data_IF_888665274628
#
_entry.id   IF_888665274628
#
_cell.length_a   1.000
_cell.length_b   1.000
_cell.length_c   1.000
_cell.angle_alpha   90.00
_cell.angle_beta   90.00
_cell.angle_gamma   90.00
#
_symmetry.space_group_name_H-M   'P 1'
#
loop_
_entity.id
_entity.type
_entity.pdbx_description
1 polymer ?
#
# COMPACT_ATOMS: atom_id res chain seq x y z
N UNK A 1 -18.27 -14.25 -14.32
CA UNK A 1 -18.44 -14.10 -12.26
C UNK A 1 -17.56 -15.55 -11.91
N UNK A 2 -17.27 -15.02 -10.67
CA UNK A 2 -16.23 -16.09 -9.64
C UNK A 2 -17.30 -16.74 -8.47
N UNK A 3 -16.97 -17.74 -8.30
CA UNK A 3 -17.47 -18.02 -6.89
C UNK A 3 -16.50 -18.76 -5.82
N UNK A 4 -16.57 -19.06 -4.28
CA UNK A 4 -15.46 -19.73 -4.07
C UNK A 4 -15.53 -21.41 -3.78
N UNK A 5 -14.25 -21.65 -4.19
CA UNK A 5 -14.39 -22.73 -3.59
C UNK A 5 -13.44 -23.54 -2.59
N UNK A 6 -13.93 -24.42 -1.80
CA UNK A 6 -12.96 -24.72 -0.66
C UNK A 6 -11.65 -26.06 -0.86
N UNK A 7 -10.80 -25.87 -0.60
CA UNK A 7 -9.82 -26.74 -1.31
C UNK A 7 -9.65 -27.93 0.11
N UNK A 8 -9.20 -26.99 0.91
CA UNK A 8 -8.59 -27.98 2.55
C UNK A 8 -9.01 -27.61 3.71
N UNK A 9 -9.32 -27.75 4.55
CA UNK A 9 -9.30 -26.96 5.69
C UNK A 9 -10.15 -25.48 5.90
N UNK A 10 -9.28 -24.71 5.95
CA UNK A 10 -9.99 -23.09 6.46
C UNK A 10 -9.17 -22.72 5.09
N UNK A 11 -8.82 -23.30 3.95
CA UNK A 11 -8.21 -22.67 2.85
C UNK A 11 -9.30 -22.42 1.09
N UNK A 12 -9.47 -21.60 0.67
CA UNK A 12 -10.19 -21.44 -0.81
C UNK A 12 -9.73 -20.61 -2.00
N UNK A 13 -10.23 -21.29 -2.67
CA UNK A 13 -9.54 -20.82 -3.97
C UNK A 13 -10.91 -19.82 -5.11
N UNK A 14 -11.15 -18.87 -5.71
CA UNK A 14 -11.70 -18.95 -6.58
C UNK A 14 -11.64 -19.04 -7.68
N UNK A 15 -12.72 -19.65 -8.01
CA UNK A 15 -13.15 -20.19 -9.61
C UNK A 15 -14.19 -19.83 -10.57
N UNK A 16 -14.45 -19.64 -11.66
CA UNK A 16 -14.90 -19.19 -12.65
C UNK A 16 -16.51 -19.88 -12.26
N UNK A 17 -17.80 -19.44 -12.34
CA UNK A 17 -19.05 -19.56 -11.96
C UNK A 17 -19.19 -20.78 -12.54
N UNK A 18 -19.11 -20.46 -14.18
CA UNK A 18 -19.85 -21.42 -15.36
C UNK A 18 -19.07 -22.72 -15.87
N UNK A 19 -17.39 -22.54 -15.86
CA UNK A 19 -16.41 -23.28 -15.86
C UNK A 19 -15.72 -23.95 -14.92
N UNK A 20 -15.92 -23.65 -13.94
CA UNK A 20 -15.41 -23.59 -12.63
C UNK A 20 -13.11 -23.81 -12.54
N UNK A 21 -13.35 -22.99 -13.53
CA UNK A 21 -11.87 -22.49 -13.89
C UNK A 21 -10.99 -21.42 -12.53
N UNK A 22 -10.12 -22.36 -11.93
CA UNK A 22 -9.19 -20.85 -11.33
C UNK A 22 -9.00 -19.29 -11.60
N UNK A 23 -9.05 -18.77 -10.72
CA UNK A 23 -8.80 -17.14 -10.81
C UNK A 23 -7.45 -17.23 -11.42
N UNK A 24 -6.99 -16.67 -12.41
CA UNK A 24 -5.32 -16.58 -12.36
C UNK A 24 -5.03 -15.23 -12.19
N UNK A 25 -3.55 -15.33 -11.95
CA UNK A 25 -2.95 -14.17 -11.88
C UNK A 25 -2.29 -13.51 -12.97
N UNK A 26 -1.49 -12.17 -13.05
CA UNK A 26 -0.99 -11.48 -14.09
C UNK A 26 -0.58 -12.43 -15.38
N UNK A 27 0.41 -13.30 -14.93
CA UNK A 27 0.94 -14.13 -15.82
C UNK A 27 0.13 -15.21 -16.01
N UNK A 28 -0.97 -15.57 -16.06
CA UNK A 28 -2.09 -16.41 -16.34
C UNK A 28 -2.05 -17.64 -15.92
N UNK A 29 -1.18 -17.82 -14.93
CA UNK A 29 -1.19 -19.26 -13.83
C UNK A 29 -2.32 -18.98 -12.60
N UNK A 30 -2.66 -20.21 -12.23
CA UNK A 30 -3.74 -19.84 -11.19
C UNK A 30 -3.03 -19.76 -9.89
N UNK A 31 -4.11 -18.59 -9.57
CA UNK A 31 -3.81 -18.02 -7.95
C UNK A 31 -3.70 -19.37 -7.13
N UNK A 32 -2.81 -18.80 -6.36
CA UNK A 32 -2.68 -20.40 -5.16
C UNK A 32 -3.71 -20.39 -3.82
N UNK A 33 -4.18 -21.42 -3.29
CA UNK A 33 -5.12 -21.26 -2.20
C UNK A 33 -4.56 -20.68 -0.99
N UNK A 34 -5.78 -19.41 -0.24
CA UNK A 34 -5.28 -18.72 0.12
C UNK A 34 -6.26 -18.90 1.31
N UNK A 35 -6.18 -18.73 2.61
CA UNK A 35 -7.31 -18.80 3.69
C UNK A 35 -8.75 -17.87 3.15
N UNK A 36 -9.45 -18.65 3.80
CA UNK A 36 -11.35 -18.46 3.19
C UNK A 36 -11.54 -17.27 3.62
N UNK A 37 -11.09 -16.35 4.55
CA UNK A 37 -11.02 -14.91 4.68
C UNK A 37 -10.91 -13.84 3.66
N UNK A 38 -9.48 -14.10 3.48
CA UNK A 38 -9.12 -13.59 2.44
C UNK A 38 -9.43 -13.74 0.98
N UNK A 39 -10.12 -14.97 0.77
CA UNK A 39 -10.57 -15.55 -0.44
C UNK A 39 -11.94 -14.86 -0.83
N UNK A 40 -12.89 -14.70 0.50
CA UNK A 40 -14.23 -13.95 0.69
C UNK A 40 -13.84 -12.28 0.44
N UNK A 41 -13.08 -11.86 1.14
CA UNK A 41 -12.77 -10.43 0.88
C UNK A 41 -12.67 -10.17 -0.65
N UNK A 42 -11.66 -11.03 -0.86
CA UNK A 42 -11.27 -10.79 -2.84
C UNK A 42 -12.68 -10.69 -3.79
N UNK A 43 -13.30 -12.06 -3.27
CA UNK A 43 -14.67 -12.24 -4.13
C UNK A 43 -15.89 -11.23 -3.86
N UNK A 44 -15.55 -10.45 -2.63
CA UNK A 44 -16.22 -9.49 -2.29
C UNK A 44 -16.04 -8.16 -2.72
N UNK A 45 -14.75 -8.11 -3.11
CA UNK A 45 -14.24 -6.92 -4.09
C UNK A 45 -14.74 -7.27 -5.40
N UNK A 46 -14.37 -8.12 -6.05
CA UNK A 46 -14.80 -8.84 -7.10
C UNK A 46 -16.71 -8.51 -7.86
N UNK A 47 -17.18 -7.98 -6.37
CA UNK A 47 -18.86 -7.91 -6.70
C UNK A 47 -19.19 -6.50 -6.46
N UNK A 48 -18.16 -5.67 -6.29
CA UNK A 48 -18.62 -4.07 -6.28
C UNK A 48 -18.42 -3.33 -7.98
N UNK A 49 -19.42 -2.48 -8.15
CA UNK A 49 -19.72 -2.07 -9.59
C UNK A 49 -18.06 -1.34 -9.93
N UNK A 50 -17.37 -0.90 -9.60
CA UNK A 50 -16.04 -0.43 -9.72
C UNK A 50 -15.05 -1.61 -10.74
N UNK A 51 -15.24 -2.78 -10.35
CA UNK A 51 -14.91 -3.67 -11.36
C UNK A 51 -14.61 -3.78 -12.73
N UNK A 52 -15.62 -2.83 -13.39
CA UNK A 52 -15.47 -2.99 -14.94
C UNK A 52 -15.62 -1.80 -15.36
N UNK A 53 -14.57 -1.50 -16.67
CA UNK A 53 -14.21 -0.57 -17.26
C UNK A 53 -15.82 0.30 -18.33
N UNK A 54 -15.93 0.77 -18.84
CA UNK A 54 -16.64 1.91 -19.61
C UNK A 54 -17.34 0.40 -20.36
N UNK A 55 -16.56 -0.25 -21.05
CA UNK A 55 -16.85 -1.40 -21.87
C UNK A 55 -17.60 -2.64 -21.12
N UNK A 56 -17.68 -2.48 -19.91
CA UNK A 56 -18.67 -3.53 -19.14
C UNK A 56 -17.03 -4.86 -18.83
N UNK A 57 -16.37 -4.44 -19.73
CA UNK A 57 -14.97 -5.51 -19.24
C UNK A 57 -14.70 -5.64 -17.84
N UNK A 58 -14.67 -6.77 -17.18
CA UNK A 58 -14.16 -7.14 -15.67
C UNK A 58 -12.42 -6.56 -15.39
N UNK A 59 -11.92 -6.37 -14.86
CA UNK A 59 -10.73 -5.75 -13.75
C UNK A 59 -10.62 -6.22 -13.31
N UNK A 60 -9.72 -7.35 -13.24
CA UNK A 60 -9.53 -7.43 -11.75
C UNK A 60 -8.58 -7.03 -11.03
N UNK A 61 -7.99 -6.36 -11.94
CA UNK A 61 -6.61 -5.51 -10.86
C UNK A 61 -7.05 -4.22 -10.72
N UNK A 62 -8.17 -3.90 -10.30
CA UNK A 62 -8.46 -2.87 -9.67
C UNK A 62 -8.75 -3.02 -8.11
N UNK A 63 -8.66 -4.41 -7.58
CA UNK A 63 -8.25 -4.99 -6.52
C UNK A 63 -7.06 -4.54 -6.09
N UNK A 64 -6.57 -3.96 -4.65
CA UNK A 64 -5.27 -4.55 -4.25
C UNK A 64 -5.11 -5.92 -4.07
N UNK A 65 -6.36 -6.75 -3.19
CA UNK A 65 -6.00 -8.11 -2.69
C UNK A 65 -5.84 -8.95 -4.14
N UNK A 66 -6.58 -8.74 -5.20
CA UNK A 66 -5.67 -9.63 -6.51
C UNK A 66 -4.92 -9.23 -6.58
N UNK A 67 -4.11 -8.05 -7.17
CA UNK A 67 -2.92 -7.79 -7.42
C UNK A 67 -1.77 -8.40 -6.36
N UNK A 68 -1.55 -8.35 -5.26
CA UNK A 68 -0.87 -8.88 -4.31
C UNK A 68 -0.91 -10.93 -4.19
N UNK A 69 -2.11 -11.08 -4.22
CA UNK A 69 -1.64 -12.38 -4.54
C UNK A 69 -1.29 -12.87 -5.89
N UNK A 70 -1.84 -12.43 -6.54
CA UNK A 70 -1.14 -12.54 -8.16
C UNK A 70 -0.12 -12.62 -8.31
N UNK A 71 0.65 -11.49 -7.80
CA UNK A 71 2.52 -11.56 -7.37
C UNK A 71 2.76 -12.15 -6.52
N UNK A 72 2.63 -12.43 -5.45
CA UNK A 72 2.65 -13.37 -4.30
C UNK A 72 2.71 -14.92 -4.92
N UNK A 73 1.94 -15.15 -5.73
CA UNK A 73 1.57 -16.33 -6.51
C UNK A 73 2.89 -16.57 -7.44
N UNK A 74 3.33 -15.14 -8.52
CA UNK A 74 4.68 -15.48 -9.47
C UNK A 74 5.43 -15.85 -8.59
N UNK A 75 5.91 -14.85 -7.46
CA UNK A 75 7.01 -15.08 -6.83
C UNK A 75 7.40 -16.26 -6.11
N UNK A 76 6.50 -16.62 -5.42
CA UNK A 76 6.18 -18.35 -5.11
C UNK A 76 6.70 -19.43 -6.42
N UNK A 77 6.09 -18.84 -7.59
CA UNK A 77 5.86 -20.18 -8.46
C UNK A 77 7.39 -20.15 -8.66
N UNK A 78 8.20 -19.05 -8.87
CA UNK A 78 9.35 -18.70 -9.67
C UNK A 78 10.61 -19.36 -8.25
N UNK A 79 10.30 -19.38 -7.34
CA UNK A 79 11.40 -20.04 -5.64
C UNK A 79 12.25 -18.50 -5.96
N UNK A 80 11.52 -17.55 -5.74
CA UNK A 80 12.37 -16.74 -5.34
C UNK A 80 12.77 -16.56 -3.98
N UNK A 81 13.85 -17.02 -3.67
CA UNK A 81 13.91 -16.70 -1.86
C UNK A 81 14.60 -15.72 -1.39
N UNK A 82 14.46 -14.73 -2.35
CA UNK A 82 14.80 -13.42 -1.40
C UNK A 82 14.63 -12.13 -2.31
N UNK A 83 13.10 -12.08 -2.24
CA UNK A 83 12.40 -10.47 -2.53
C UNK A 83 12.73 -9.76 -1.97
N UNK A 84 13.81 -8.95 -1.93
CA UNK A 84 14.49 -7.61 -0.87
C UNK A 84 13.73 -6.61 -1.44
N UNK A 85 13.13 -5.50 -0.79
CA UNK A 85 13.34 -4.21 -1.01
C UNK A 85 14.09 -3.29 -0.79
N UNK A 86 14.67 -2.45 -1.17
CA UNK A 86 15.64 -1.42 -0.97
C UNK A 86 14.94 -0.28 -1.26
N UNK A 87 14.48 0.79 0.03
CA UNK A 87 13.88 1.92 0.17
C UNK A 87 15.24 3.21 0.13
N UNK A 88 16.29 2.82 0.57
CA UNK A 88 17.10 3.61 0.81
C UNK A 88 17.28 5.06 0.26
N UNK A 89 17.02 5.08 -1.38
CA UNK A 89 17.15 6.03 -2.75
C UNK A 89 15.84 6.85 -2.10
N UNK A 90 15.31 6.05 -2.31
CA UNK A 90 13.70 7.02 -2.87
C UNK A 90 13.58 7.46 -1.58
N UNK A 91 13.66 6.62 -0.15
CA UNK A 91 13.30 7.89 0.95
C UNK A 91 14.03 8.89 0.84
N UNK A 92 15.31 9.48 0.63
CA UNK A 92 15.72 10.53 -0.03
C UNK A 92 14.84 11.81 -0.56
N UNK A 93 13.82 11.73 -1.35
CA UNK A 93 12.41 12.53 -1.65
C UNK A 93 10.90 12.30 -0.81
N UNK A 94 11.28 11.60 -0.07
CA UNK A 94 10.31 11.24 0.98
C UNK A 94 9.44 12.73 1.12
N UNK A 95 8.44 12.60 1.00
CA UNK A 95 7.32 14.30 0.99
C UNK A 95 6.87 14.58 2.43
N UNK A 96 7.04 13.61 3.20
CA UNK A 96 6.54 13.81 4.59
C UNK A 96 7.74 14.83 5.32
N UNK A 97 9.23 14.66 5.22
CA UNK A 97 10.32 15.08 5.50
C UNK A 97 10.61 16.55 4.90
N UNK A 98 10.07 17.16 3.96
CA UNK A 98 10.31 18.26 3.33
C UNK A 98 8.85 19.06 3.22
N UNK A 99 7.88 18.77 4.17
CA UNK A 99 6.63 19.87 4.51
C UNK A 99 7.12 20.82 5.68
N UNK A 100 7.05 22.09 5.40
CA UNK A 100 7.41 23.26 6.24
C UNK A 100 6.37 23.57 7.40
N UNK A 101 6.79 23.67 8.55
CA UNK A 101 5.90 23.27 9.81
C UNK A 101 4.43 24.95 9.50
N UNK A 102 5.07 25.94 8.72
CA UNK A 102 3.58 26.20 7.90
C UNK A 102 3.16 25.84 7.17
N UNK A 103 3.13 24.85 6.65
CA UNK A 103 2.67 23.96 5.88
C UNK A 103 0.69 22.98 6.29
N UNK A 104 0.31 24.31 7.13
CA UNK A 104 -1.33 24.31 7.55
C UNK A 104 -1.14 22.54 7.97
N UNK A 105 -2.53 22.13 7.33
CA UNK A 105 -3.29 20.61 7.35
C UNK A 105 -2.17 19.71 7.22
N UNK A 106 -1.39 19.21 6.23
CA UNK A 106 -0.52 18.52 5.65
C UNK A 106 0.70 17.95 6.49
N UNK A 107 0.90 19.59 7.21
CA UNK A 107 2.02 19.12 8.39
C UNK A 107 1.15 18.37 9.36
N UNK A 108 -0.29 18.69 9.65
CA UNK A 108 -0.80 18.32 10.90
C UNK A 108 -0.96 16.76 10.67
N UNK A 109 -1.73 16.51 9.37
CA UNK A 109 -1.96 15.12 8.71
C UNK A 109 -0.57 13.90 8.86
N UNK A 110 0.39 14.40 9.14
CA UNK A 110 1.83 14.04 9.20
C UNK A 110 2.23 13.95 11.17
N UNK A 111 1.22 14.24 11.44
CA UNK A 111 1.51 14.34 13.46
C UNK A 111 2.04 12.63 13.57
N UNK A 112 1.51 11.82 13.71
CA UNK A 112 2.16 10.10 13.86
C UNK A 112 3.22 9.77 13.68
N UNK A 113 3.35 10.57 12.20
CA UNK A 113 5.10 10.18 11.81
C UNK A 113 5.80 10.82 12.16
N UNK A 114 5.56 12.07 12.64
CA UNK A 114 6.59 12.78 13.41
C UNK A 114 6.88 12.63 14.70
N UNK A 115 5.51 11.96 15.40
CA UNK A 115 5.61 11.32 16.99
C UNK A 115 6.36 9.98 16.54
N UNK A 116 6.22 9.44 15.58
CA UNK A 116 7.23 7.55 15.55
C UNK A 116 8.93 8.55 15.86
N UNK A 117 9.23 9.53 14.81
CA UNK A 117 10.39 9.59 14.94
C UNK A 117 11.43 10.47 15.73
N UNK A 118 10.10 11.34 16.62
CA UNK A 118 10.76 12.50 17.50
C UNK A 118 11.72 13.22 17.58
N UNK A 119 12.76 12.89 18.34
CA UNK A 119 13.68 14.02 18.33
C UNK A 119 14.49 13.63 16.89
N UNK A 120 14.18 12.64 16.23
CA UNK A 120 15.00 12.12 14.88
C UNK A 120 14.32 13.29 13.57
N UNK A 121 13.13 13.62 14.50
CA UNK A 121 12.33 14.18 13.12
C UNK A 121 12.97 15.05 12.93
N UNK A 122 13.04 15.22 11.42
CA UNK A 122 13.60 17.00 10.50
C UNK A 122 13.02 16.92 9.62
N UNK A 123 12.67 18.99 9.50
CA UNK A 123 12.03 19.85 8.24
C UNK A 123 13.46 20.06 7.15
N UNK A 124 13.12 19.18 6.47
CA UNK A 124 14.19 19.76 4.97
C UNK A 124 13.34 20.66 3.77
N UNK A 125 13.83 21.56 3.18
CA UNK A 125 13.56 22.18 2.00
C UNK A 125 13.05 21.25 0.96
N UNK A 126 12.41 21.79 -0.24
CA UNK A 126 12.31 21.37 -0.87
C UNK A 126 13.15 20.96 -1.63
N UNK A 127 13.13 19.56 -2.72
CA UNK A 127 14.93 19.44 -3.62
C UNK A 127 14.08 18.91 -4.52
N UNK A 128 14.85 19.34 -5.74
CA UNK A 128 14.27 19.23 -7.06
C UNK A 128 15.93 18.26 -7.68
N UNK A 129 16.46 18.01 -7.04
CA UNK A 129 17.81 17.14 -7.79
C UNK A 129 16.87 16.13 -8.51
N UNK A 130 17.67 15.29 -9.54
CA UNK A 130 16.88 14.12 -10.17
C UNK A 130 17.54 13.06 -10.12
N UNK A 131 19.03 13.28 -8.74
CA UNK A 131 19.69 11.78 -8.47
C UNK A 131 20.47 12.60 -6.67
N UNK A 132 20.32 11.34 -6.29
CA UNK A 132 20.82 11.60 -5.29
C UNK A 132 22.65 12.12 -4.97
N UNK A 133 23.16 12.28 -5.91
CA UNK A 133 24.60 12.30 -6.27
C UNK A 133 24.63 14.01 -6.45
N UNK A 134 23.20 14.79 -7.35
CA UNK A 134 23.39 15.94 -7.00
C UNK A 134 22.34 16.83 -6.15
N UNK A 135 22.10 15.95 -5.20
CA UNK A 135 21.62 16.67 -3.86
C UNK A 135 23.04 17.25 -3.05
N UNK A 136 22.65 18.30 -2.56
CA UNK A 136 23.66 19.12 -1.38
C UNK A 136 23.62 18.31 -0.05
N UNK A 137 23.97 18.10 0.53
CA UNK A 137 24.50 17.74 1.78
C UNK A 137 23.22 18.00 2.97
N UNK A 138 23.42 18.93 3.00
CA UNK A 138 21.88 20.38 3.81
C UNK A 138 20.32 19.59 3.11
N UNK A 139 20.56 19.29 1.78
CA UNK A 139 19.17 18.54 1.38
C UNK A 139 19.26 17.08 1.28
N UNK A 140 19.88 16.62 1.72
CA UNK A 140 19.90 14.88 1.86
C UNK A 140 19.11 14.59 3.47
N UNK A 141 18.55 13.73 3.52
CA UNK A 141 18.02 13.09 4.39
C UNK A 141 19.01 12.37 5.64
N UNK A 142 19.08 12.56 6.50
CA UNK A 142 19.95 12.19 7.60
C UNK A 142 19.63 10.34 7.62
N UNK A 143 21.11 9.46 7.39
CA UNK A 143 21.29 8.16 7.03
C UNK A 143 20.57 7.58 8.78
N UNK A 144 20.59 8.15 9.56
CA UNK A 144 19.68 7.51 10.67
C UNK A 144 18.44 7.27 10.47
N UNK A 145 17.83 8.15 9.73
CA UNK A 145 16.03 8.24 9.73
C UNK A 145 15.91 6.93 8.55
N UNK A 146 16.66 7.38 7.07
CA UNK A 146 16.45 6.01 6.32
C UNK A 146 16.91 5.04 6.91
N UNK A 147 18.06 4.67 7.86
CA UNK A 147 18.28 3.11 8.39
C UNK A 147 16.94 2.89 9.14
N UNK A 148 16.67 3.68 10.09
CA UNK A 148 15.43 3.45 11.17
C UNK A 148 14.10 2.95 10.12
N UNK A 149 14.07 3.57 9.04
CA UNK A 149 12.71 2.86 8.41
C UNK A 149 13.46 1.70 7.29
N UNK A 150 14.62 1.95 6.56
CA UNK A 150 15.18 -0.07 6.04
C UNK A 150 15.19 -0.96 7.26
N UNK A 151 15.09 -0.46 8.53
CA UNK A 151 15.39 -1.30 9.56
C UNK A 151 13.60 -2.30 9.79
N UNK A 152 12.58 -1.30 9.50
CA UNK A 152 11.41 -1.60 10.03
C UNK A 152 10.92 -2.73 8.33
N UNK A 153 11.31 -1.82 7.67
CA UNK A 153 10.95 -2.75 6.35
C UNK A 153 11.91 -4.61 6.05
N UNK A 154 12.95 -4.23 6.93
CA UNK A 154 13.48 -5.93 6.71
C UNK A 154 13.12 -6.75 8.15
N UNK A 155 12.62 -6.19 8.61
CA UNK A 155 11.34 -6.88 9.70
C UNK A 155 10.31 -7.49 9.16
N UNK A 156 9.65 -7.29 7.86
CA UNK A 156 8.45 -7.70 7.00
C UNK A 156 8.21 -8.97 6.78
N UNK A 157 7.46 -9.85 6.33
CA UNK A 157 7.47 -11.25 5.42
C UNK A 157 7.02 -10.87 4.24
N UNK A 158 7.18 -11.70 3.38
CA UNK A 158 6.85 -11.18 2.07
C UNK A 158 6.01 -10.45 1.90
N UNK A 159 4.51 -10.88 2.66
CA UNK A 159 3.22 -10.51 2.14
C UNK A 159 3.50 -8.89 2.17
N UNK A 160 4.37 -8.40 3.68
CA UNK A 160 4.23 -6.76 3.73
C UNK A 160 5.28 -6.03 3.21
N UNK A 161 6.67 -6.85 2.70
CA UNK A 161 7.35 -6.66 1.88
C UNK A 161 6.82 -5.89 0.40
N UNK A 162 5.85 -6.90 -0.19
CA UNK A 162 4.93 -6.33 -1.39
C UNK A 162 3.95 -5.65 -1.29
N UNK A 163 3.22 -5.58 -0.34
CA UNK A 163 2.32 -4.61 0.47
C UNK A 163 3.59 -3.34 0.44
N UNK A 164 4.30 -3.29 0.75
CA UNK A 164 4.90 -1.96 0.40
C UNK A 164 5.45 -1.44 -0.62
N UNK A 165 6.21 -2.15 -1.60
CA UNK A 165 5.81 -2.12 -3.23
C UNK A 165 4.78 -1.69 -3.54
N UNK A 166 4.08 -2.11 -3.95
CA UNK A 166 2.56 -1.79 -4.46
C UNK A 166 2.35 -0.79 -3.93
N UNK A 167 2.02 -0.30 -2.76
CA UNK A 167 1.65 0.72 -2.27
C UNK A 167 2.33 1.98 -2.72
N UNK A 168 3.42 1.98 -2.84
CA UNK A 168 4.60 2.72 -2.89
C UNK A 168 4.64 3.40 -4.42
N UNK A 169 4.32 2.28 -5.45
CA UNK A 169 3.82 2.67 -6.60
C UNK A 169 2.64 3.02 -6.77
N UNK A 170 1.57 2.79 -6.00
CA UNK A 170 -0.01 3.07 -6.23
C UNK A 170 -0.07 4.61 -5.83
N UNK A 171 1.08 5.06 -4.83
CA UNK A 171 0.96 6.66 -4.41
C UNK A 171 2.28 7.28 -5.01
N UNK A 172 2.84 7.20 -6.15
CA UNK A 172 3.94 7.31 -6.66
C UNK A 172 5.01 7.93 -5.92
N UNK A 173 5.32 6.78 -5.02
CA UNK A 173 6.60 7.20 -3.67
C UNK A 173 6.55 8.57 -3.25
N UNK A 174 5.09 9.01 -2.96
CA UNK A 174 4.86 10.29 -2.53
C UNK A 174 5.52 10.07 -0.98
N UNK A 175 5.23 9.17 -0.27
CA UNK A 175 6.14 8.85 0.99
C UNK A 175 6.20 7.57 1.20
N UNK A 176 7.91 7.25 1.98
CA UNK A 176 7.83 5.81 2.13
C UNK A 176 7.66 5.48 3.68
N UNK A 177 8.27 6.77 4.37
CA UNK A 177 8.25 6.55 5.82
C UNK A 177 6.30 6.45 5.67
N UNK A 178 5.50 7.27 5.60
CA UNK A 178 4.01 6.83 5.71
C UNK A 178 3.39 5.05 5.30
N UNK A 179 3.78 4.77 4.59
CA UNK A 179 3.80 3.58 4.14
C UNK A 179 4.37 2.28 4.95
N UNK A 180 5.56 2.39 5.17
CA UNK A 180 6.15 1.26 5.71
C UNK A 180 5.48 1.77 7.63
N UNK A 181 5.08 2.54 7.62
CA UNK A 181 4.86 2.76 9.21
C UNK A 181 3.34 2.00 9.51
N UNK A 182 2.62 2.45 8.13
CA UNK A 182 1.19 1.76 8.25
C UNK A 182 0.81 0.63 7.84
N UNK A 183 1.75 0.02 7.35
CA UNK A 183 2.20 -1.18 6.71
C UNK A 183 2.46 -2.32 8.47
N UNK A 184 3.27 -1.65 9.07
CA UNK A 184 3.60 -2.06 10.43
C UNK A 184 3.06 -1.59 11.88
N UNK A 185 1.81 -1.29 10.84
CA UNK A 185 0.38 -0.31 11.85
C UNK A 185 1.03 0.25 13.24
N UNK A 186 1.61 0.51 13.01
CA UNK A 186 2.34 2.37 13.96
C UNK A 186 1.29 3.23 14.07
N UNK A 187 0.77 3.51 12.88
CA UNK A 187 -0.37 4.47 11.78
C UNK A 187 -1.47 3.56 11.78
N UNK A 188 -2.64 4.55 12.04
CA UNK A 188 -4.15 3.92 11.59
C UNK A 188 -4.64 4.37 10.21
N UNK A 189 -5.51 3.58 10.00
CA UNK A 189 -5.52 3.50 8.28
C UNK A 189 -6.33 4.82 7.91
N UNK A 190 -6.99 5.22 8.47
CA UNK A 190 -7.69 6.85 8.88
C UNK A 190 -6.55 8.12 9.13
N UNK A 191 -5.33 8.05 9.69
CA UNK A 191 -4.23 8.48 9.63
C UNK A 191 -3.51 8.56 8.32
N UNK A 192 -3.19 7.32 8.00
CA UNK A 192 -2.65 6.79 6.53
C UNK A 192 -3.10 7.87 5.68
N UNK A 193 -4.34 7.21 5.19
CA UNK A 193 -5.22 7.64 4.08
C UNK A 193 -5.67 9.26 3.74
N UNK A 194 -5.86 9.59 4.99
CA UNK A 194 -5.67 11.52 4.96
C UNK A 194 -4.21 11.89 4.74
N UNK A 195 -3.32 11.31 5.50
CA UNK A 195 -1.90 12.46 5.09
C UNK A 195 -1.71 11.93 3.59
N UNK A 196 -1.40 10.80 2.82
CA UNK A 196 -1.57 10.20 1.54
C UNK A 196 -2.27 10.93 0.88
N UNK A 197 -4.02 11.31 0.80
CA UNK A 197 -4.61 12.09 0.02
C UNK A 197 -4.24 13.75 0.02
N UNK A 198 -3.64 14.36 1.00
CA UNK A 198 -3.48 15.77 1.20
C UNK A 198 -1.66 15.72 0.36
N UNK A 199 -1.24 14.95 0.69
CA UNK A 199 0.42 15.26 0.32
C UNK A 199 0.27 14.65 -1.54
N UNK A 200 -0.80 13.95 -1.94
CA UNK A 200 -0.66 13.93 -3.40
C UNK A 200 -1.32 14.93 -4.36
N UNK A 201 -1.99 16.14 -3.31
CA UNK A 201 -2.39 17.19 -3.80
C UNK A 201 -3.88 17.11 -4.20
N UNK A 202 -4.71 16.28 -4.09
CA UNK A 202 -6.07 16.24 -4.22
C UNK A 202 -6.81 16.62 -4.25
N UNK A 203 -6.55 17.55 -2.54
CA UNK A 203 -7.29 18.46 -1.82
C UNK A 203 -6.83 19.62 -2.15
N UNK A 204 -7.64 20.83 -1.63
CA UNK A 204 -6.57 22.28 -1.41
C UNK A 204 -6.72 22.45 0.30
N UNK A 205 -5.41 23.04 0.48
CA UNK A 205 -4.81 23.36 2.01
C UNK A 205 -6.31 24.14 2.73
N UNK A 206 -6.92 23.47 3.39
CA UNK A 206 -7.69 23.95 4.70
C UNK A 206 -8.89 22.68 4.60
N UNK A 207 -8.98 22.10 3.84
CA UNK A 207 -10.13 20.83 3.68
C UNK A 207 -9.67 19.87 4.85
N UNK A 208 -10.50 20.32 6.00
CA UNK A 208 -10.68 19.44 6.87
C UNK A 208 -10.96 17.64 6.79
N UNK A 209 -10.39 16.69 7.49
CA UNK A 209 -10.84 15.30 7.34
C UNK A 209 -12.20 14.80 7.31
N UNK A 210 -13.40 15.84 7.67
CA UNK A 210 -14.10 15.56 7.47
C UNK A 210 -15.09 15.82 6.16
N UNK A 211 -14.58 16.60 5.61
CA UNK A 211 -14.83 16.92 4.24
C UNK A 211 -14.09 15.69 3.33
N UNK A 212 -12.64 15.55 3.34
CA UNK A 212 -12.09 14.73 2.89
C UNK A 212 -13.10 12.82 2.82
N UNK A 213 -12.98 12.70 4.06
CA UNK A 213 -13.94 11.65 4.31
C UNK A 213 -15.59 11.70 3.97
N UNK A 214 -15.87 12.85 3.22
CA UNK A 214 -17.07 13.26 2.73
C UNK A 214 -16.91 12.48 1.10
N UNK A 215 -16.36 12.77 0.77
CA UNK A 215 -15.73 12.28 -0.74
C UNK A 215 -15.99 10.90 -1.02
N UNK A 216 -16.79 10.39 -2.04
CA UNK A 216 -17.04 9.13 -2.19
C UNK A 216 -15.53 8.51 -2.63
N UNK A 217 -14.84 8.87 -3.37
CA UNK A 217 -13.58 7.94 -4.05
C UNK A 217 -12.60 7.88 -2.55
N UNK A 218 -12.53 9.02 -1.91
CA UNK A 218 -11.81 8.95 -0.39
C UNK A 218 -12.07 8.04 0.14
N UNK A 219 -13.24 7.73 0.41
CA UNK A 219 -14.48 6.90 1.18
C UNK A 219 -14.23 5.24 0.83
N UNK A 220 -14.73 5.64 -0.39
CA UNK A 220 -14.22 3.67 -1.32
C UNK A 220 -12.53 3.38 -1.32
N UNK A 221 -11.43 4.48 -1.15
CA UNK A 221 -10.22 4.14 -0.61
C UNK A 221 -9.97 3.81 0.67
N UNK A 222 -10.54 4.59 1.50
CA UNK A 222 -10.27 4.06 3.10
C UNK A 222 -10.93 2.45 3.07
N UNK A 223 -12.25 2.48 2.29
CA UNK A 223 -12.96 0.98 2.59
C UNK A 223 -11.94 0.03 1.76
N UNK A 224 -11.14 0.08 1.05
CA UNK A 224 -10.19 -0.44 0.15
C UNK A 224 -8.70 -0.70 1.28
N UNK A 225 -7.98 0.13 1.87
CA UNK A 225 -7.20 0.42 2.56
C UNK A 225 -7.48 -0.58 4.01
N UNK A 226 -8.61 -0.63 4.59
CA UNK A 226 -8.97 -1.31 6.03
C UNK A 226 -8.72 -2.83 5.36
N UNK A 227 -9.80 -3.14 4.37
CA UNK A 227 -9.70 -4.60 3.81
C UNK A 227 -8.38 -5.04 3.35
N UNK A 228 -7.65 -4.39 3.23
CA UNK A 228 -5.64 -4.54 2.68
C UNK A 228 -5.69 -4.90 4.15
N UNK A 229 -5.49 -3.81 5.12
CA UNK A 229 -4.95 -3.73 6.22
C UNK A 229 -5.76 -5.39 7.14
N UNK A 230 -7.03 -5.84 6.32
CA UNK A 230 -7.13 -6.75 7.11
C UNK A 230 -6.73 -7.82 6.51
N UNK A 231 -6.14 -7.90 4.88
CA UNK A 231 -5.46 -9.08 4.43
C UNK A 231 -4.30 -9.06 4.89
N UNK A 232 -3.58 -7.49 5.42
CA UNK A 232 -1.91 -8.01 5.92
C UNK A 232 -2.44 -8.99 7.64
N UNK A 233 -3.55 -8.78 7.94
CA UNK A 233 -3.61 -9.10 9.35
C UNK A 233 -3.83 -10.79 9.05
N UNK A 234 -4.01 -11.02 7.91
CA UNK A 234 -4.42 -12.11 7.55
C UNK A 234 -3.30 -13.55 8.06
N UNK A 235 -3.53 -14.97 8.21
CA UNK A 235 -2.88 -15.64 8.80
C UNK A 235 -1.92 -15.98 6.74
N UNK A 236 -0.73 -16.75 6.84
CA UNK A 236 0.13 -16.80 5.54
C UNK A 236 -0.67 -17.53 4.52
N UNK A 237 -0.01 -17.44 3.48
CA UNK A 237 -0.99 -17.81 2.11
C UNK A 237 0.04 -18.96 1.92
N UNK A 238 -0.66 -20.34 1.79
CA UNK A 238 0.01 -21.43 1.59
C UNK A 238 0.46 -21.89 0.16
#
# INVERSE_FOLDING_TARGET
MYKLQRIDGDHAILVSTDENVPLLNHSGDPILPVPEEVAKMLLNDFKRGDMFDEDENFIPQRSYIYCNLSSLTALKLEDEEAYELDVTEVMQWDRAFRLQADGGEEYEAIKSLREFFGEDYVVLPLNSAESVEEMKEEDKLPEHIIKKTQDLLNGFNLKETMAVDMLLEHFEMTSVALVVLWVKQKISTDEFTYAMVLLTGYFDVGTSLEEVKSVYWVNNMIKKMERFGQYLASEDIF
#
